data_IF_857785276964
#
_entry.id   IF_857785276964
#
_cell.length_a   1.000
_cell.length_b   1.000
_cell.length_c   1.000
_cell.angle_alpha   90.00
_cell.angle_beta   90.00
_cell.angle_gamma   90.00
#
_symmetry.space_group_name_H-M   'P 1'
#
loop_
_entity.id
_entity.type
_entity.pdbx_description
1 polymer ?
#
# COMPACT_ATOMS: atom_id res chain seq x y z
N UNK A 1 5.14 -4.48 12.09
CA UNK A 1 4.19 -3.88 11.57
C UNK A 1 4.27 -2.70 11.20
N UNK A 2 4.12 -2.00 9.91
CA UNK A 2 4.58 -0.58 9.80
C UNK A 2 3.54 -0.34 8.78
N UNK A 3 3.29 0.87 8.66
CA UNK A 3 2.08 1.69 8.06
C UNK A 3 3.02 1.72 6.56
N UNK A 4 2.14 1.74 5.92
CA UNK A 4 2.87 2.17 4.32
C UNK A 4 2.27 3.39 3.73
N UNK A 5 0.72 3.50 3.84
CA UNK A 5 0.15 4.05 3.31
C UNK A 5 -1.51 4.15 3.73
N UNK A 6 -1.99 5.50 3.79
CA UNK A 6 -3.31 5.86 4.43
C UNK A 6 -4.21 6.43 2.66
N UNK A 7 -5.39 5.60 2.68
CA UNK A 7 -6.20 6.08 1.71
C UNK A 7 -7.59 6.11 1.85
N UNK A 8 -8.93 6.77 1.18
CA UNK A 8 -9.91 7.06 1.51
C UNK A 8 -10.51 6.04 0.77
N UNK A 9 -11.32 5.00 1.13
CA UNK A 9 -12.35 4.10 0.73
C UNK A 9 -13.51 4.56 -0.22
N UNK A 10 -13.08 4.73 -1.71
CA UNK A 10 -14.15 5.14 -2.63
C UNK A 10 -15.38 3.56 -3.06
N UNK A 11 -14.85 2.75 -2.65
CA UNK A 11 -16.43 1.86 -3.12
C UNK A 11 -15.70 0.14 -2.11
N UNK A 12 -16.70 -0.58 -2.36
CA UNK A 12 -16.62 -1.25 -1.58
C UNK A 12 -15.67 -2.28 -0.97
N UNK A 13 -15.08 -2.74 -1.94
CA UNK A 13 -13.81 -3.47 -2.18
C UNK A 13 -12.78 -2.42 -2.10
N UNK A 14 -11.29 -2.42 -1.58
CA UNK A 14 -9.88 -2.03 -1.82
C UNK A 14 -9.34 -1.69 -3.07
N UNK A 15 -9.54 -0.84 -3.85
CA UNK A 15 -9.44 -0.84 -5.60
C UNK A 15 -7.60 -1.91 -5.26
N UNK A 16 -7.61 -2.36 -6.70
CA UNK A 16 -6.31 -3.04 -7.35
C UNK A 16 -5.16 -2.06 -7.05
N UNK A 17 -5.29 -1.10 -7.64
CA UNK A 17 -4.44 0.15 -7.08
C UNK A 17 -3.65 0.42 -6.37
N UNK A 18 -4.73 0.33 -4.78
CA UNK A 18 -4.26 0.59 -3.38
C UNK A 18 -3.55 -0.36 -3.07
N UNK A 19 -3.78 -1.85 -3.60
CA UNK A 19 -2.88 -3.23 -3.29
C UNK A 19 -1.66 -2.85 -3.52
N UNK A 20 -1.62 -2.65 -5.32
CA UNK A 20 0.04 -2.78 -5.69
C UNK A 20 0.97 -1.69 -5.20
N UNK A 21 -0.30 -0.65 -4.84
CA UNK A 21 0.51 0.59 -4.14
C UNK A 21 1.53 0.30 -2.89
N UNK A 22 0.62 -0.23 -2.01
CA UNK A 22 0.86 -1.12 -0.66
C UNK A 22 2.17 -2.21 -1.11
N UNK A 23 2.10 -3.04 -2.29
CA UNK A 23 3.07 -4.07 -2.26
C UNK A 23 3.96 -2.68 -2.87
N UNK A 24 4.52 -1.98 -3.48
CA UNK A 24 5.70 -1.49 -4.07
C UNK A 24 6.40 -0.65 -2.56
N UNK A 25 5.78 0.07 -2.32
CA UNK A 25 6.11 0.80 -1.07
C UNK A 25 6.79 -0.66 -0.42
N UNK A 26 6.17 -1.02 0.35
CA UNK A 26 6.87 -2.62 1.05
C UNK A 26 8.09 -3.29 0.67
N UNK A 27 8.03 -3.40 -0.95
CA UNK A 27 9.40 -3.84 -1.35
C UNK A 27 10.51 -2.52 -1.45
N UNK A 28 9.97 -1.56 -1.88
CA UNK A 28 11.12 -0.14 -1.16
C UNK A 28 11.69 -0.05 -0.11
N UNK A 29 10.81 -0.26 0.98
CA UNK A 29 11.11 0.03 2.15
C UNK A 29 12.00 -1.62 2.79
N UNK A 30 12.21 -2.50 1.98
CA UNK A 30 12.44 -3.23 2.43
C UNK A 30 14.13 -3.39 1.78
N UNK A 31 14.71 -2.55 0.46
CA UNK A 31 15.27 -2.61 0.17
C UNK A 31 16.40 -1.14 0.74
N UNK A 32 15.58 -0.17 1.63
CA UNK A 32 16.66 0.92 2.03
C UNK A 32 16.87 0.60 3.52
N UNK A 33 16.46 -0.48 3.83
CA UNK A 33 16.67 -0.98 5.30
C UNK A 33 17.62 -2.43 5.38
#
# INVERSE_FOLDING_TARGET
>A
MILLHGFIKKSQKTHQKEIDLARARKDQWFDEV
#
